data_IF_227506765281
#
_entry.id   IF_227506765281
#
_cell.length_a   1.000
_cell.length_b   1.000
_cell.length_c   1.000
_cell.angle_alpha   90.00
_cell.angle_beta   90.00
_cell.angle_gamma   90.00
#
_symmetry.space_group_name_H-M   'P 1'
#
loop_
_entity.id
_entity.type
_entity.pdbx_description
1 polymer ?
#
# COMPACT_ATOMS: atom_id res chain seq x y z
N UNK A 1 10.25 6.89 -27.96
CA UNK A 1 9.15 7.68 -26.76
C UNK A 1 9.71 7.13 -25.71
N UNK A 2 10.18 7.70 -24.44
CA UNK A 2 10.89 7.63 -23.03
C UNK A 2 9.51 6.62 -22.44
N UNK A 3 9.80 5.93 -21.89
CA UNK A 3 9.05 5.24 -21.34
C UNK A 3 8.61 5.77 -19.94
N UNK A 4 7.18 5.52 -19.89
CA UNK A 4 6.71 6.55 -18.60
C UNK A 4 7.40 5.64 -17.48
N UNK A 5 8.16 6.35 -16.58
CA UNK A 5 8.79 5.98 -15.35
C UNK A 5 7.78 5.57 -14.60
N UNK A 6 6.51 6.02 -14.39
CA UNK A 6 5.02 6.13 -13.60
C UNK A 6 4.68 5.01 -13.28
N UNK A 7 4.72 4.74 -11.46
CA UNK A 7 4.35 3.36 -10.93
C UNK A 7 3.15 3.65 -10.18
N UNK A 8 2.06 2.87 -10.11
CA UNK A 8 1.21 2.64 -9.13
C UNK A 8 1.10 1.64 -8.09
N UNK A 9 1.42 2.20 -6.83
CA UNK A 9 1.77 1.17 -5.66
C UNK A 9 0.34 1.06 -4.66
N UNK A 10 0.26 -0.55 -4.47
CA UNK A 10 -1.00 -0.75 -4.02
C UNK A 10 -0.23 -1.33 -2.80
N UNK A 11 -1.16 -1.39 -1.94
CA UNK A 11 -0.68 -2.00 -0.74
C UNK A 11 -1.87 -2.68 0.18
N UNK A 12 -1.93 -4.83 0.11
CA UNK A 12 -2.93 -4.97 0.29
C UNK A 12 -2.71 -5.56 1.72
N UNK A 13 -4.08 -5.75 2.74
CA UNK A 13 -3.97 -6.54 3.86
C UNK A 13 -3.70 -8.24 3.68
N UNK A 14 -1.99 -8.81 3.88
CA UNK A 14 -2.03 -10.47 3.78
C UNK A 14 -3.40 -11.45 4.58
N UNK A 15 -3.46 -10.64 6.05
CA UNK A 15 -4.40 -11.28 6.81
C UNK A 15 -6.11 -11.48 6.22
N UNK A 16 -6.55 -10.97 5.11
CA UNK A 16 -7.59 -11.17 4.59
C UNK A 16 -8.02 -12.77 4.07
N UNK A 17 -6.38 -12.89 3.74
CA UNK A 17 -6.72 -14.76 3.31
C UNK A 17 -6.02 -15.37 4.06
N UNK A 18 -5.49 -15.37 5.31
CA UNK A 18 -4.73 -16.19 6.34
C UNK A 18 -5.32 -15.90 7.52
N UNK A 19 -6.23 -14.93 7.61
CA UNK A 19 -7.09 -14.97 9.32
C UNK A 19 -8.59 -15.25 8.90
N UNK A 20 -8.86 -14.23 7.91
CA UNK A 20 -10.25 -13.75 7.73
C UNK A 20 -10.98 -14.85 7.00
N UNK A 21 -9.94 -15.60 6.09
CA UNK A 21 -10.69 -16.88 4.77
C UNK A 21 -10.95 -16.04 3.93
N UNK A 22 -10.63 -14.76 3.12
CA UNK A 22 -11.12 -14.53 2.49
C UNK A 22 -10.56 -14.72 1.18
N UNK A 23 -11.89 -15.09 -0.17
CA UNK A 23 -11.13 -15.86 -1.41
C UNK A 23 -9.99 -14.85 -2.05
N UNK A 24 -9.18 -15.29 -3.12
CA UNK A 24 -8.94 -14.50 -4.09
C UNK A 24 -8.98 -13.30 -4.42
N UNK A 25 -10.04 -14.15 -5.19
CA UNK A 25 -11.17 -13.13 -6.00
C UNK A 25 -11.05 -11.97 -4.95
N UNK A 26 -11.79 -11.85 -3.94
CA UNK A 26 -12.33 -11.13 -2.92
C UNK A 26 -11.01 -9.87 -2.38
N UNK A 27 -9.91 -10.40 -2.30
CA UNK A 27 -8.67 -9.65 -2.61
C UNK A 27 -8.39 -8.87 -3.50
N UNK A 28 -7.88 -9.26 -4.70
CA UNK A 28 -8.05 -8.89 -5.90
C UNK A 28 -8.68 -7.61 -6.19
N UNK A 29 -10.16 -7.85 -5.65
CA UNK A 29 -11.70 -6.69 -5.67
C UNK A 29 -11.12 -5.64 -5.23
N UNK A 30 -10.37 -5.91 -3.36
CA UNK A 30 -9.90 -4.37 -3.05
C UNK A 30 -8.95 -4.22 -3.51
N UNK A 31 -7.68 -4.83 -4.01
CA UNK A 31 -6.64 -4.18 -4.72
C UNK A 31 -7.12 -3.05 -6.17
N UNK A 32 -7.93 -3.60 -6.71
CA UNK A 32 -8.58 -3.32 -8.08
C UNK A 32 -9.56 -1.57 -7.75
N UNK A 33 -10.30 -1.64 -6.57
CA UNK A 33 -11.24 -0.85 -6.05
C UNK A 33 -10.24 0.35 -5.14
N UNK A 34 -9.20 -0.04 -4.62
CA UNK A 34 -8.42 0.79 -4.13
C UNK A 34 -7.93 1.83 -5.52
N UNK A 35 -6.68 1.01 -6.03
CA UNK A 35 -6.24 1.46 -7.59
C UNK A 35 -6.80 2.64 -8.24
N UNK A 36 -8.38 1.68 -8.64
CA UNK A 36 -9.63 2.54 -9.38
C UNK A 36 -9.36 4.38 -8.41
N UNK A 37 -9.90 3.95 -7.27
CA UNK A 37 -9.94 4.84 -6.05
C UNK A 37 -9.46 6.05 -6.25
N UNK A 38 -7.97 5.55 -6.22
CA UNK A 38 -6.65 6.51 -6.37
C UNK A 38 -6.47 7.46 -7.85
N UNK A 39 -6.58 6.44 -8.62
CA UNK A 39 -6.61 7.28 -9.92
C UNK A 39 -8.07 8.18 -10.16
N UNK A 40 -8.69 8.14 -9.97
CA UNK A 40 -10.14 8.89 -10.09
C UNK A 40 -10.05 10.09 -9.38
N UNK A 41 -9.10 9.59 -8.13
CA UNK A 41 -9.08 11.54 -7.13
C UNK A 41 -8.16 11.73 -7.25
N UNK A 42 -7.32 11.20 -7.55
CA UNK A 42 -6.09 12.41 -8.19
C UNK A 42 -6.11 12.15 -9.91
N UNK A 43 -6.99 12.14 -10.43
CA UNK A 43 -7.06 12.00 -11.89
C UNK A 43 -6.71 13.79 -12.88
N UNK A 44 -6.79 14.83 -12.23
CA UNK A 44 -5.84 15.59 -12.65
C UNK A 44 -4.70 15.84 -12.42
N UNK A 45 -3.99 14.97 -11.95
CA UNK A 45 -2.78 15.32 -11.40
C UNK A 45 -1.81 15.31 -12.59
N UNK A 46 -0.65 15.85 -13.05
CA UNK A 46 0.26 15.65 -14.39
C UNK A 46 0.73 14.12 -14.27
N UNK A 47 1.25 13.72 -13.14
CA UNK A 47 1.55 12.38 -12.97
C UNK A 47 0.67 11.31 -13.79
N UNK A 48 -1.21 11.39 -12.66
CA UNK A 48 -2.05 10.43 -13.09
C UNK A 48 -2.24 10.23 -14.63
N UNK A 49 -2.26 11.77 -15.28
CA UNK A 49 -2.82 11.81 -16.72
C UNK A 49 -1.86 11.32 -17.53
N UNK A 50 -0.25 11.47 -16.86
CA UNK A 50 0.77 10.70 -18.35
C UNK A 50 0.76 9.50 -17.60
N UNK A 51 0.31 8.72 -16.64
CA UNK A 51 0.14 7.70 -16.83
C UNK A 51 -0.71 6.97 -17.28
N UNK A 52 -2.11 7.74 -17.31
CA UNK A 52 -3.04 7.03 -17.86
C UNK A 52 -3.11 7.21 -19.24
N UNK A 53 -2.43 7.85 -19.96
CA UNK A 53 -2.13 8.37 -21.38
C UNK A 53 -1.22 7.46 -22.00
N UNK A 54 -0.08 6.56 -21.22
CA UNK A 54 0.42 5.64 -22.05
C UNK A 54 -0.37 4.06 -21.32
N UNK A 55 -1.32 3.57 -21.47
CA UNK A 55 -1.89 2.50 -21.26
C UNK A 55 -0.90 1.37 -21.38
N UNK A 56 -0.33 1.25 -22.44
CA UNK A 56 0.56 0.33 -22.73
C UNK A 56 1.65 -0.60 -22.10
N UNK A 57 1.98 0.60 -21.26
CA UNK A 57 3.40 1.09 -20.28
C UNK A 57 2.73 1.20 -18.97
N UNK A 58 1.50 1.07 -18.60
CA UNK A 58 1.53 1.20 -17.28
C UNK A 58 2.25 -0.22 -16.08
N UNK A 59 2.80 0.32 -15.01
CA UNK A 59 3.30 -0.18 -14.16
C UNK A 59 2.43 -0.38 -12.60
N UNK A 60 2.21 -1.23 -12.02
CA UNK A 60 1.60 -1.53 -10.56
C UNK A 60 2.26 -1.98 -10.26
N UNK A 61 3.06 -1.93 -8.62
CA UNK A 61 3.28 -2.70 -7.59
C UNK A 61 2.51 -3.10 -6.41
N UNK A 62 2.01 -4.40 -6.39
CA UNK A 62 0.96 -4.72 -4.99
C UNK A 62 2.21 -5.47 -4.17
N UNK A 63 1.76 -4.59 -2.94
CA UNK A 63 2.96 -5.15 -1.82
C UNK A 63 1.94 -5.94 -0.57
N UNK A 64 1.66 -6.70 0.21
CA UNK A 64 1.03 -7.08 1.00
C UNK A 64 1.43 -6.28 2.75
N UNK A 65 0.42 -6.10 3.67
CA UNK A 65 0.40 -5.89 4.83
C UNK A 65 0.20 -6.71 6.00
N UNK A 66 0.42 -6.66 6.91
CA UNK A 66 0.09 -8.23 7.64
C UNK A 66 -1.31 -7.80 8.57
N UNK A 67 -1.53 -6.83 9.04
CA UNK A 67 -2.88 -6.36 9.34
C UNK A 67 -3.46 -5.26 9.00
N UNK A 68 -4.68 -4.57 10.09
CA UNK A 68 -5.18 -3.94 9.82
C UNK A 68 -4.46 -2.33 10.06
N UNK A 69 -3.70 -2.89 11.63
CA UNK A 69 -3.24 -1.74 12.37
C UNK A 69 -1.90 -1.49 11.48
N UNK A 70 -1.13 -1.95 10.88
CA UNK A 70 0.00 -1.65 10.19
C UNK A 70 -0.76 -0.62 8.73
N UNK A 71 -1.70 -1.45 8.03
CA UNK A 71 -2.37 -0.97 6.74
C UNK A 71 -2.70 1.15 7.40
N UNK A 72 -3.36 1.62 8.46
CA UNK A 72 -3.88 2.19 9.33
C UNK A 72 -2.31 3.32 9.77
N UNK A 73 -1.07 2.43 10.04
CA UNK A 73 0.17 2.78 10.61
C UNK A 73 0.68 3.83 9.12
N UNK A 74 0.68 2.99 7.91
CA UNK A 74 1.02 3.29 7.27
C UNK A 74 0.56 4.46 6.20
N UNK A 75 -1.07 4.43 6.50
CA UNK A 75 -1.71 5.73 5.75
C UNK A 75 -1.15 6.98 6.49
N UNK A 76 -0.73 7.37 8.04
CA UNK A 76 -0.56 7.83 8.82
C UNK A 76 1.10 8.95 8.39
N UNK A 77 1.89 7.05 8.50
CA UNK A 77 3.11 7.99 7.89
C UNK A 77 2.91 8.72 6.65
N UNK A 78 2.22 8.36 5.57
CA UNK A 78 2.53 8.71 3.92
C UNK A 78 1.30 10.27 4.12
N UNK A 79 0.40 10.36 5.04
CA UNK A 79 0.01 12.16 5.61
C UNK A 79 1.49 12.72 5.85
N UNK A 80 2.06 11.97 6.71
CA UNK A 80 2.96 13.21 7.52
C UNK A 80 4.36 13.29 6.77
N UNK A 81 4.16 12.58 5.42
CA UNK A 81 5.37 12.80 4.33
C UNK A 81 4.85 13.95 3.09
N UNK A 82 3.55 14.10 3.55
CA UNK A 82 2.81 14.71 2.31
C UNK A 82 2.04 14.25 0.90
N UNK A 83 2.58 12.22 1.14
CA UNK A 83 2.46 11.41 0.20
C UNK A 83 0.54 11.23 0.00
N UNK A 84 0.52 11.57 -1.44
CA UNK A 84 -1.40 11.18 -2.15
C UNK A 84 -1.52 9.58 -2.11
N UNK A 85 -2.74 9.15 -1.58
CA UNK A 85 -2.96 8.19 -1.21
C UNK A 85 -4.67 8.03 -1.44
N UNK A 86 -4.95 6.96 -1.54
CA UNK A 86 -6.66 6.25 -1.13
C UNK A 86 -6.33 5.37 0.18
N UNK A 87 -6.61 5.28 0.98
CA UNK A 87 -7.05 4.04 1.90
C UNK A 87 -8.72 3.54 1.74
N UNK A 88 -8.48 2.55 1.23
CA UNK A 88 -9.90 1.75 0.80
C UNK A 88 -10.20 1.02 2.21
N UNK A 89 -11.49 0.89 2.33
CA UNK A 89 -12.51 0.70 3.61
C UNK A 89 -13.84 -0.08 2.75
N UNK A 90 -14.01 -1.27 3.23
CA UNK A 90 -14.65 -2.57 2.80
C UNK A 90 -16.17 -2.07 3.42
N UNK A 91 -17.22 -2.21 2.14
CA UNK A 91 -18.75 -1.97 3.44
C UNK A 91 -19.02 -3.56 2.78
N UNK A 92 -20.33 -4.31 3.38
CA UNK A 92 -20.83 -3.54 4.61
C UNK A 92 -19.87 -4.03 6.18
N UNK A 93 -19.05 -4.41 5.83
CA UNK A 93 -17.96 -5.24 7.11
C UNK A 93 -17.22 -3.71 7.63
N UNK A 94 -16.97 -2.89 7.18
CA UNK A 94 -16.99 -1.95 7.38
C UNK A 94 -15.04 -1.80 7.81
N UNK A 95 -14.26 -1.92 7.24
CA UNK A 95 -13.01 -2.88 7.87
C UNK A 95 -11.70 -2.01 6.69
N UNK A 96 -10.43 -1.87 6.99
CA UNK A 96 -9.42 -1.21 5.78
C UNK A 96 -9.40 -2.51 5.18
N UNK A 97 -9.03 -2.62 3.75
CA UNK A 97 -8.79 -4.04 3.36
C UNK A 97 -7.33 -3.42 2.26
N UNK A 98 -7.42 -2.51 2.02
CA UNK A 98 -6.25 -1.92 0.40
C UNK A 98 -6.03 -0.27 0.78
N UNK A 99 -4.85 0.43 0.20
CA UNK A 99 -4.25 1.49 0.03
C UNK A 99 -3.89 1.55 -1.23
N UNK A 100 -4.03 2.28 -2.06
CA UNK A 100 -3.07 2.76 -3.32
C UNK A 100 -2.93 4.11 -3.36
N UNK A 101 -1.59 4.48 -3.86
CA UNK A 101 -1.18 5.88 -3.71
C UNK A 101 -1.26 6.43 -5.58
N UNK A 102 -1.91 7.65 -5.81
CA UNK A 102 -1.43 8.13 -7.06
C UNK A 102 0.01 7.47 -7.65
N UNK A 103 -0.34 7.54 -9.15
CA UNK A 103 1.29 7.02 -9.78
C UNK A 103 2.07 8.13 -9.48
N UNK A 104 3.49 7.63 -9.42
CA UNK A 104 5.03 8.63 -8.80
C UNK A 104 5.91 8.12 -10.02
N UNK A 105 6.57 8.62 -10.39
CA UNK A 105 7.71 8.53 -10.61
C UNK A 105 8.90 7.52 -10.07
N UNK A 106 8.84 6.30 -10.70
CA UNK A 106 9.73 5.11 -9.86
C UNK A 106 11.61 5.59 -8.97
N UNK A 107 11.88 6.69 -9.61
CA UNK A 107 13.07 7.24 -8.98
C UNK A 107 12.80 8.34 -7.66
N UNK A 108 11.60 8.79 -7.42
CA UNK A 108 11.37 9.75 -6.99
C UNK A 108 11.54 9.82 -5.45
N UNK A 109 12.16 10.98 -4.71
CA UNK A 109 13.09 10.71 -3.42
C UNK A 109 11.94 9.80 -2.18
N UNK A 110 10.33 10.29 -2.62
CA UNK A 110 9.59 9.51 -1.83
C UNK A 110 9.43 8.09 -1.54
N UNK A 111 9.42 7.43 -2.57
CA UNK A 111 9.88 6.46 -3.07
C UNK A 111 10.97 5.45 -2.03
N UNK A 112 11.86 6.37 -1.90
CA UNK A 112 12.68 5.64 -0.72
C UNK A 112 11.77 5.98 0.63
N UNK A 113 11.24 6.82 0.76
CA UNK A 113 10.61 6.90 1.90
C UNK A 113 9.50 5.64 1.99
N UNK A 114 8.82 5.40 1.18
CA UNK A 114 8.06 4.31 1.06
C UNK A 114 8.40 3.19 1.52
N UNK A 115 10.18 2.64 0.60
CA UNK A 115 10.37 1.58 1.05
C UNK A 115 10.81 1.40 2.25
N UNK A 116 11.41 2.32 2.49
CA UNK A 116 11.77 2.04 4.07
C UNK A 116 10.53 2.82 5.13
N UNK A 117 9.29 3.15 4.84
CA UNK A 117 8.60 3.30 5.94
C UNK A 117 7.73 1.49 5.73
N UNK A 118 7.79 0.77 4.57
CA UNK A 118 7.39 -0.57 4.63
C UNK A 118 8.79 -1.28 5.14
N UNK A 119 9.79 -1.29 5.08
CA UNK A 119 10.46 -1.73 5.96
C UNK A 119 10.80 -1.39 7.10
N UNK A 120 9.95 -0.42 8.04
CA UNK A 120 10.04 0.02 9.52
C UNK A 120 9.11 -1.04 9.25
N UNK A 121 8.14 -1.16 8.64
CA UNK A 121 6.72 -1.86 9.34
C UNK A 121 7.29 -3.30 9.39
N UNK A 122 7.89 -4.00 8.27
CA UNK A 122 8.51 -5.32 8.39
C UNK A 122 9.65 -5.37 9.73
N UNK A 123 10.19 -4.50 9.89
CA UNK A 123 11.75 -4.70 11.07
C UNK A 123 10.56 -4.41 12.54
N UNK A 124 9.88 -4.15 12.89
CA UNK A 124 8.85 -3.54 13.70
C UNK A 124 8.11 -5.23 14.69
N UNK A 125 7.90 -5.93 13.22
CA UNK A 125 7.58 -7.19 13.43
C UNK A 125 8.24 -8.36 13.73
N UNK A 126 9.51 -7.93 13.60
CA UNK A 126 10.67 -8.64 14.35
C UNK A 126 11.26 -8.37 15.72
N UNK A 127 11.05 -7.52 15.79
CA UNK A 127 11.46 -6.62 16.76
C UNK A 127 10.74 -6.50 18.31
N UNK A 128 9.38 -6.92 18.01
CA UNK A 128 8.49 -7.29 18.80
C UNK A 128 8.54 -8.55 19.99
N UNK A 129 8.65 -9.37 18.74
CA UNK A 129 9.34 -10.87 19.05
C UNK A 129 10.50 -11.19 20.61
N UNK A 130 11.73 -10.47 19.76
CA UNK A 130 12.84 -10.13 20.25
C UNK A 130 13.06 -9.59 21.47
N UNK A 131 12.26 -8.37 21.88
CA UNK A 131 11.73 -7.85 23.38
C UNK A 131 10.93 -8.52 24.24
N UNK A 132 9.53 -9.35 23.31
CA UNK A 132 9.09 -10.72 24.49
C UNK A 132 9.96 -11.55 24.78
N UNK A 133 11.02 -11.89 23.92
CA UNK A 133 11.67 -13.28 24.84
C UNK A 133 12.89 -12.73 25.22
N UNK A 134 13.13 -11.42 25.58
CA UNK A 134 14.51 -10.80 26.52
C UNK A 134 13.11 -10.92 27.71
N UNK A 135 12.37 -10.27 27.70
CA UNK A 135 11.39 -9.92 28.74
C UNK A 135 10.74 -11.44 29.37
N UNK A 136 10.56 -12.18 28.67
CA UNK A 136 9.84 -13.06 29.32
C UNK A 136 10.71 -14.45 29.35
N UNK A 137 12.31 -14.07 29.36
CA UNK A 137 13.14 -15.42 29.91
C UNK A 137 13.11 -16.44 29.72
N UNK A 138 14.63 -16.70 28.40
CA UNK A 138 14.51 -17.80 28.05
C UNK A 138 16.07 -18.32 27.08
N UNK A 139 16.94 -17.91 27.92
CA UNK A 139 17.95 -18.66 27.72
C UNK A 139 19.28 -18.42 28.12
#
# INVERSE_FOLDING_TARGET
MAASTLVQYIVVRSDLKTSLSWSLGAIIAQACHASTAALQKFAEHEDTRAYLADLENMHKVVLGVSDEVKLAFLSQRLEGEHIDFVLWREQPENILTALALRPYHKKAAHLYSLTRILQTIFLCCQQVTVLLCLLLGGL
#
